data_IF_188624142517
#
_entry.id   IF_188624142517
#
_cell.length_a   1.000
_cell.length_b   1.000
_cell.length_c   1.000
_cell.angle_alpha   90.00
_cell.angle_beta   90.00
_cell.angle_gamma   90.00
#
_symmetry.space_group_name_H-M   'P 1'
#
loop_
_entity.id
_entity.type
_entity.pdbx_description
1 polymer ?
#
# COMPACT_ATOMS: atom_id res chain seq x y z
N UNK A 1 28.70 -7.56 -9.27
CA UNK A 1 28.62 -7.02 -10.42
C UNK A 1 27.13 -6.15 -10.72
N UNK A 2 27.01 -5.89 -11.98
CA UNK A 2 25.47 -4.68 -11.89
C UNK A 2 24.19 -5.48 -12.32
N UNK A 3 24.89 -7.16 -12.58
CA UNK A 3 23.81 -8.08 -12.77
C UNK A 3 23.11 -8.53 -11.49
N UNK A 4 24.22 -8.72 -10.26
CA UNK A 4 23.91 -8.97 -8.99
C UNK A 4 23.04 -7.31 -8.58
N UNK A 5 23.28 -6.49 -8.58
CA UNK A 5 22.58 -5.19 -8.25
C UNK A 5 21.05 -5.33 -9.03
N UNK A 6 20.86 -5.19 -10.29
CA UNK A 6 20.18 -5.97 -10.76
C UNK A 6 18.88 -6.94 -10.12
N UNK A 7 19.64 -8.08 -9.67
CA UNK A 7 18.89 -9.29 -8.81
C UNK A 7 18.33 -8.84 -7.68
N UNK A 8 19.21 -7.96 -6.95
CA UNK A 8 19.09 -7.89 -5.73
C UNK A 8 17.65 -6.73 -5.47
N UNK A 9 17.94 -5.50 -6.05
CA UNK A 9 16.73 -4.75 -7.04
C UNK A 9 15.55 -5.28 -6.84
N UNK A 10 15.77 -6.39 -7.89
CA UNK A 10 14.71 -7.04 -8.01
C UNK A 10 14.01 -7.87 -6.75
N UNK A 11 14.82 -8.87 -6.13
CA UNK A 11 13.97 -9.30 -4.55
C UNK A 11 13.61 -8.41 -3.99
N UNK A 12 14.28 -6.93 -3.75
CA UNK A 12 13.63 -6.04 -3.15
C UNK A 12 12.49 -5.82 -3.21
N UNK A 13 11.86 -5.36 -5.02
CA UNK A 13 10.34 -5.45 -5.49
C UNK A 13 9.62 -6.67 -4.93
N UNK A 14 10.12 -7.63 -4.87
CA UNK A 14 9.54 -8.95 -4.37
C UNK A 14 9.30 -8.65 -3.32
N UNK A 15 9.61 -8.75 -2.43
CA UNK A 15 9.58 -8.03 -0.54
C UNK A 15 8.72 -7.44 -0.71
N UNK A 16 8.27 -6.01 -1.39
CA UNK A 16 6.95 -5.44 -1.23
C UNK A 16 5.77 -5.70 -1.98
N UNK A 17 6.02 -6.70 -3.16
CA UNK A 17 5.12 -7.10 -4.11
C UNK A 17 5.46 -8.57 -4.33
N UNK A 18 4.69 -9.43 -3.18
CA UNK A 18 4.72 -10.99 -3.21
C UNK A 18 4.29 -11.71 -4.49
N UNK A 19 4.83 -12.16 -5.36
CA UNK A 19 4.30 -12.66 -6.60
C UNK A 19 3.86 -11.78 -7.86
N UNK A 20 4.54 -10.68 -7.92
CA UNK A 20 4.29 -9.71 -8.90
C UNK A 20 5.06 -10.31 -10.08
N UNK A 21 4.42 -9.53 -11.23
CA UNK A 21 5.25 -9.47 -12.47
C UNK A 21 5.97 -8.32 -13.11
N UNK A 22 6.47 -8.27 -14.13
CA UNK A 22 7.02 -6.73 -14.22
C UNK A 22 8.54 -6.74 -15.02
N UNK A 23 8.80 -5.64 -14.97
CA UNK A 23 10.12 -4.33 -15.48
C UNK A 23 10.36 -3.90 -13.92
N UNK A 24 12.05 -3.92 -13.61
CA UNK A 24 12.38 -3.81 -12.43
C UNK A 24 12.78 -2.79 -13.43
N UNK A 25 13.54 -1.32 -12.77
CA UNK A 25 14.13 -0.21 -13.79
C UNK A 25 14.92 0.22 -11.70
N UNK A 26 16.27 -0.29 -11.73
CA UNK A 26 16.86 0.62 -10.86
C UNK A 26 17.68 1.30 -11.27
N UNK A 27 17.46 2.66 -11.04
CA UNK A 27 18.47 4.10 -11.32
C UNK A 27 19.41 4.33 -10.20
N UNK A 28 21.25 3.94 -10.20
CA UNK A 28 21.86 4.14 -9.68
C UNK A 28 22.37 5.86 -10.30
N UNK A 29 23.46 6.58 -9.67
CA UNK A 29 24.10 7.35 -10.44
C UNK A 29 25.00 7.30 -11.37
N UNK A 30 25.63 6.07 -11.34
CA UNK A 30 26.72 5.66 -12.34
C UNK A 30 26.17 4.36 -13.71
N UNK A 31 24.93 3.91 -13.12
CA UNK A 31 24.08 2.67 -14.01
C UNK A 31 23.18 3.07 -14.26
N UNK A 32 22.42 2.18 -14.77
CA UNK A 32 20.87 1.71 -14.67
C UNK A 32 20.92 0.20 -14.95
N UNK A 33 19.92 -0.35 -13.93
CA UNK A 33 19.69 -1.76 -14.24
C UNK A 33 18.09 -2.06 -14.57
N UNK A 34 17.82 -3.20 -14.96
CA UNK A 34 16.74 -3.92 -15.79
C UNK A 34 16.40 -5.01 -15.02
N UNK A 35 15.44 -5.52 -14.59
CA UNK A 35 15.46 -7.34 -14.10
C UNK A 35 14.20 -7.40 -14.29
N UNK A 36 13.79 -8.15 -15.05
CA UNK A 36 12.09 -9.02 -14.75
C UNK A 36 12.01 -10.21 -13.98
N UNK A 37 10.66 -9.72 -13.12
CA UNK A 37 10.11 -10.44 -12.12
C UNK A 37 9.26 -11.46 -12.91
N UNK A 38 8.27 -12.33 -12.74
CA UNK A 38 7.50 -13.23 -12.48
C UNK A 38 7.39 -14.04 -11.48
N UNK A 39 6.03 -14.04 -10.53
CA UNK A 39 5.59 -15.46 -9.33
C UNK A 39 6.81 -15.51 -8.35
N UNK A 40 7.55 -14.35 -8.07
CA UNK A 40 8.38 -14.37 -6.83
C UNK A 40 9.95 -14.98 -7.84
N UNK A 41 10.09 -14.48 -8.73
CA UNK A 41 11.44 -15.11 -9.59
C UNK A 41 12.03 -13.90 -10.63
N UNK A 42 13.32 -14.00 -10.15
CA UNK A 42 14.05 -12.97 -10.76
C UNK A 42 14.09 -13.80 -12.48
N UNK A 43 14.00 -12.87 -13.86
CA UNK A 43 14.71 -13.42 -14.49
C UNK A 43 15.59 -13.09 -15.09
N UNK A 44 15.60 -12.47 -17.06
CA UNK A 44 16.78 -11.52 -17.36
C UNK A 44 17.33 -10.80 -16.36
N UNK A 45 18.45 -10.41 -16.56
CA UNK A 45 18.73 -9.22 -15.99
C UNK A 45 19.76 -8.40 -17.02
N UNK A 46 19.73 -7.22 -17.18
CA UNK A 46 20.86 -6.15 -17.82
C UNK A 46 21.27 -5.05 -17.18
N UNK A 47 22.35 -4.37 -17.32
CA UNK A 47 23.04 -2.98 -16.48
C UNK A 47 23.32 -2.08 -17.78
N UNK A 48 23.54 -1.02 -17.42
CA UNK A 48 23.35 -0.24 -18.71
C UNK A 48 24.38 1.22 -17.82
N UNK A 49 24.69 2.17 -19.04
CA UNK A 49 25.52 3.18 -18.39
C UNK A 49 24.84 4.28 -18.45
N UNK A 50 23.31 4.18 -18.13
CA UNK A 50 22.28 4.97 -18.05
C UNK A 50 22.15 5.65 -17.07
N UNK A 51 23.22 5.56 -16.17
CA UNK A 51 22.97 6.47 -14.76
C UNK A 51 23.43 7.71 -14.63
N UNK A 52 22.72 8.86 -14.33
CA UNK A 52 22.35 10.57 -14.53
C UNK A 52 24.22 10.91 -14.39
N UNK A 53 24.60 10.62 -13.27
CA UNK A 53 26.40 11.06 -13.55
C UNK A 53 27.05 10.67 -14.81
N UNK A 54 27.01 9.37 -15.30
CA UNK A 54 27.69 8.82 -16.37
C UNK A 54 27.11 9.99 -17.67
N UNK A 55 25.75 10.27 -17.93
CA UNK A 55 25.13 10.50 -18.92
C UNK A 55 25.73 12.38 -18.60
N UNK A 56 26.18 12.87 -17.97
CA UNK A 56 26.92 14.67 -18.12
C UNK A 56 28.16 14.17 -18.99
N UNK A 57 28.64 12.88 -18.84
CA UNK A 57 30.02 12.96 -20.13
C UNK A 57 29.67 12.56 -20.93
N UNK A 58 28.70 12.66 -21.65
CA UNK A 58 28.02 11.95 -22.86
C UNK A 58 28.31 13.13 -23.67
N UNK A 59 29.12 13.46 -24.88
CA UNK A 59 29.15 14.53 -25.82
C UNK A 59 28.02 14.94 -26.53
N UNK A 60 28.02 16.26 -26.99
CA UNK A 60 26.89 16.90 -27.86
C UNK A 60 25.36 16.89 -27.47
N UNK A 61 25.97 17.21 -25.80
CA UNK A 61 24.92 18.04 -25.06
C UNK A 61 23.60 17.43 -24.99
N UNK A 62 22.10 17.99 -25.35
CA UNK A 62 20.93 17.40 -25.14
C UNK A 62 20.92 16.49 -26.27
N UNK A 63 21.14 16.55 -27.38
CA UNK A 63 20.78 15.90 -28.69
C UNK A 63 22.20 14.76 -28.57
N UNK A 64 23.08 14.43 -28.16
CA UNK A 64 23.70 13.49 -28.24
C UNK A 64 23.10 12.82 -26.78
N UNK A 65 22.87 13.21 -25.49
CA UNK A 65 22.35 12.44 -24.77
C UNK A 65 21.35 11.20 -24.73
N UNK A 66 20.38 12.49 -25.95
CA UNK A 66 18.51 11.69 -26.36
C UNK A 66 19.39 10.42 -27.29
N UNK A 67 20.50 10.45 -28.34
CA UNK A 67 20.55 9.77 -29.36
C UNK A 67 21.17 8.41 -28.53
N UNK A 68 22.65 8.57 -27.56
CA UNK A 68 22.74 7.93 -26.58
C UNK A 68 21.71 7.01 -25.75
N UNK A 69 20.92 7.84 -25.31
CA UNK A 69 19.87 6.71 -24.74
C UNK A 69 18.81 5.89 -25.30
N UNK A 70 18.83 7.06 -26.34
CA UNK A 70 18.06 5.60 -27.42
C UNK A 70 18.51 4.29 -27.50
N UNK A 71 20.32 4.34 -28.12
CA UNK A 71 20.77 3.47 -28.89
C UNK A 71 20.77 2.10 -27.65
N UNK A 72 21.26 2.69 -26.20
CA UNK A 72 21.21 1.59 -25.45
C UNK A 72 19.85 1.11 -24.59
N UNK A 73 18.94 2.04 -25.20
CA UNK A 73 17.53 1.16 -24.66
C UNK A 73 17.01 0.56 -25.59
N UNK A 74 17.52 0.68 -27.05
CA UNK A 74 17.51 -0.32 -28.13
C UNK A 74 17.65 -1.19 -27.91
N UNK A 75 19.37 -1.60 -27.45
CA UNK A 75 19.71 -2.72 -26.83
C UNK A 75 19.14 -3.76 -25.63
N UNK A 76 18.99 -2.97 -24.81
CA UNK A 76 18.58 -3.18 -24.03
C UNK A 76 16.67 -4.11 -23.90
N UNK A 77 15.97 -3.60 -25.01
CA UNK A 77 14.65 -3.81 -25.31
C UNK A 77 14.80 -5.18 -25.74
N UNK A 78 16.23 -5.29 -27.07
CA UNK A 78 16.44 -6.65 -27.81
C UNK A 78 16.36 -7.97 -26.51
N UNK A 79 17.40 -7.40 -25.81
CA UNK A 79 17.71 -8.48 -24.97
C UNK A 79 16.54 -8.77 -23.39
N UNK A 80 15.66 -7.68 -23.22
CA UNK A 80 14.56 -7.84 -22.30
C UNK A 80 13.59 -8.49 -23.31
N UNK A 81 13.57 -8.21 -24.33
CA UNK A 81 11.82 -8.70 -25.07
C UNK A 81 10.98 -8.03 -24.78
N UNK A 82 9.63 -8.49 -25.13
CA UNK A 82 8.53 -7.54 -24.85
C UNK A 82 8.10 -7.94 -23.37
N UNK A 83 8.07 -6.41 -22.52
CA UNK A 83 8.26 -6.05 -21.13
C UNK A 83 6.54 -5.06 -21.11
N UNK A 84 5.41 -5.12 -21.56
CA UNK A 84 4.35 -4.31 -21.73
C UNK A 84 3.78 -4.46 -20.17
N UNK A 85 4.34 -5.09 -19.54
CA UNK A 85 3.82 -5.10 -17.70
C UNK A 85 3.80 -3.89 -17.28
N UNK A 86 3.74 -4.04 -15.70
CA UNK A 86 4.36 -2.99 -15.05
C UNK A 86 5.39 -3.02 -14.81
N UNK A 87 5.72 -1.78 -14.68
CA UNK A 87 7.37 -0.91 -14.65
C UNK A 87 7.57 -0.86 -13.32
N UNK A 88 8.29 -0.89 -12.34
CA UNK A 88 8.81 -0.86 -11.11
C UNK A 88 10.18 -0.10 -10.74
N UNK A 89 9.73 1.08 -10.28
CA UNK A 89 10.85 2.58 -10.53
C UNK A 89 11.43 2.23 -8.94
N UNK A 90 12.84 1.37 -9.18
CA UNK A 90 13.89 1.65 -7.86
C UNK A 90 14.43 2.60 -7.99
N UNK A 91 15.47 2.96 -6.71
CA UNK A 91 16.51 4.23 -6.99
C UNK A 91 16.15 5.40 -6.29
N UNK A 92 17.18 6.53 -5.93
CA UNK A 92 16.57 7.48 -5.28
C UNK A 92 16.26 8.87 -6.41
N UNK A 93 16.38 8.55 -7.49
CA UNK A 93 16.28 9.44 -8.78
C UNK A 93 14.46 9.49 -9.17
N UNK A 94 14.36 8.43 -9.62
CA UNK A 94 13.20 7.94 -9.24
C UNK A 94 11.95 8.60 -8.34
N UNK A 95 12.37 8.30 -7.23
CA UNK A 95 11.82 8.54 -5.88
C UNK A 95 11.33 10.14 -5.95
N UNK A 96 12.65 10.68 -6.61
CA UNK A 96 12.82 12.51 -6.50
C UNK A 96 11.53 12.75 -7.26
N UNK A 97 11.73 12.34 -8.45
CA UNK A 97 10.70 12.43 -9.48
C UNK A 97 9.12 11.99 -9.20
N UNK A 98 8.69 11.12 -8.19
CA UNK A 98 7.24 10.71 -7.64
C UNK A 98 7.31 11.46 -6.71
N UNK A 99 8.39 12.04 -5.98
CA UNK A 99 7.91 13.40 -4.73
C UNK A 99 7.16 14.41 -5.82
N UNK A 100 8.20 15.16 -6.91
CA UNK A 100 7.52 15.93 -7.56
C UNK A 100 6.20 15.74 -8.25
N UNK A 101 6.14 14.53 -8.88
CA UNK A 101 4.97 14.29 -9.10
C UNK A 101 3.55 14.63 -8.48
N UNK A 102 3.54 14.02 -7.09
CA UNK A 102 2.88 13.64 -5.72
C UNK A 102 2.56 15.19 -5.45
N UNK A 103 3.78 16.27 -5.47
CA UNK A 103 3.78 17.90 -5.18
C UNK A 103 2.72 18.81 -5.85
N UNK A 104 3.12 18.39 -7.63
CA UNK A 104 2.53 18.54 -8.70
C UNK A 104 0.90 18.24 -8.99
N UNK A 105 0.44 17.42 -8.01
CA UNK A 105 -0.69 16.58 -8.17
C UNK A 105 -1.64 17.15 -6.78
N UNK A 106 -0.93 17.99 -5.90
CA UNK A 106 -1.66 17.88 -4.15
C UNK A 106 -1.91 16.54 -3.93
N UNK A 107 -1.30 15.88 -4.30
CA UNK A 107 -1.62 14.23 -3.60
C UNK A 107 -1.20 13.91 -2.08
N UNK A 108 -2.88 12.87 -1.92
CA UNK A 108 -2.58 13.36 0.21
C UNK A 108 -2.05 12.80 0.56
N UNK A 109 -1.18 11.75 0.09
CA UNK A 109 -0.70 10.71 0.97
C UNK A 109 0.93 10.73 0.53
N UNK A 110 2.16 11.05 1.24
CA UNK A 110 2.72 11.38 0.67
C UNK A 110 3.96 10.11 1.33
N UNK A 111 3.55 8.82 0.88
CA UNK A 111 4.63 7.39 0.82
C UNK A 111 4.74 6.90 -0.56
N UNK A 112 5.91 6.93 -0.50
CA UNK A 112 6.81 6.63 -1.96
C UNK A 112 6.68 5.49 -2.58
N UNK A 113 6.30 4.30 -1.60
CA UNK A 113 6.08 3.12 -1.95
C UNK A 113 4.90 2.60 -2.39
N UNK A 114 4.74 2.51 -3.46
CA UNK A 114 3.19 1.69 -4.13
C UNK A 114 2.62 2.83 -4.75
N UNK A 115 3.48 4.29 -4.76
CA UNK A 115 2.78 5.31 -5.46
C UNK A 115 2.79 4.80 -7.20
N UNK A 116 1.79 5.39 -7.64
CA UNK A 116 1.25 4.91 -8.83
C UNK A 116 1.54 6.04 -9.70
N UNK A 117 2.25 6.22 -11.18
CA UNK A 117 2.38 6.92 -11.93
C UNK A 117 1.35 6.69 -13.31
N UNK A 118 0.86 7.07 -14.14
CA UNK A 118 0.75 6.84 -15.66
C UNK A 118 1.65 7.84 -16.45
N UNK A 119 1.97 7.16 -17.70
CA UNK A 119 2.83 7.64 -18.26
C UNK A 119 2.47 8.99 -18.59
N UNK A 120 1.44 9.30 -18.62
CA UNK A 120 0.58 10.77 -18.70
C UNK A 120 1.26 11.99 -17.83
N UNK A 121 0.95 11.18 -16.98
CA UNK A 121 1.39 11.76 -15.18
C UNK A 121 3.05 12.35 -15.37
N UNK A 122 3.77 11.23 -16.03
CA UNK A 122 5.12 11.05 -15.89
C UNK A 122 5.78 12.66 -16.71
N UNK A 123 4.94 12.78 -18.07
CA UNK A 123 5.34 13.92 -18.88
C UNK A 123 4.94 14.72 -18.64
N UNK A 124 3.45 15.01 -18.27
CA UNK A 124 3.21 16.37 -17.13
C UNK A 124 4.30 16.82 -16.34
N UNK A 125 5.20 15.56 -15.11
CA UNK A 125 6.12 15.98 -14.09
C UNK A 125 7.41 16.66 -14.63
N UNK A 126 7.31 15.68 -15.45
CA UNK A 126 9.12 16.05 -16.72
C UNK A 126 8.74 17.84 -17.42
N UNK A 127 8.03 17.71 -18.12
CA UNK A 127 7.49 19.33 -18.30
C UNK A 127 7.17 20.29 -17.25
N UNK A 128 6.79 20.05 -15.92
CA UNK A 128 6.55 20.71 -14.48
C UNK A 128 8.18 21.04 -14.23
N UNK A 129 8.62 19.95 -14.13
CA UNK A 129 10.72 19.97 -13.27
C UNK A 129 11.16 21.17 -14.21
N UNK A 130 10.98 20.73 -15.72
CA UNK A 130 11.83 21.74 -16.75
C UNK A 130 11.34 23.20 -16.46
N UNK A 131 9.69 23.51 -16.50
CA UNK A 131 9.53 24.88 -16.49
C UNK A 131 9.59 25.44 -14.96
N UNK A 132 9.99 24.95 -14.04
CA UNK A 132 10.24 25.25 -12.19
C UNK A 132 12.17 25.83 -12.09
N UNK A 133 12.14 26.61 -11.01
CA UNK A 133 12.84 27.04 -10.78
C UNK A 133 13.55 25.69 -9.54
N UNK A 134 14.71 24.94 -9.87
CA UNK A 134 15.20 23.80 -9.21
C UNK A 134 15.40 24.02 -7.68
N UNK A 135 15.59 25.26 -7.58
CA UNK A 135 15.54 25.61 -6.06
C UNK A 135 14.69 25.74 -5.49
N UNK A 136 13.87 26.46 -5.61
CA UNK A 136 12.14 26.49 -4.92
C UNK A 136 11.64 25.45 -4.93
N UNK A 137 11.54 24.27 -6.37
CA UNK A 137 11.43 22.95 -6.15
C UNK A 137 12.09 22.07 -5.26
N UNK A 138 13.10 21.66 -5.30
CA UNK A 138 13.56 20.97 -4.14
C UNK A 138 13.08 21.28 -2.70
N UNK A 139 13.01 22.60 -2.61
CA UNK A 139 12.48 23.09 -1.01
C UNK A 139 11.11 22.66 -0.52
N UNK A 140 10.15 22.62 -1.96
CA UNK A 140 8.92 22.17 -1.73
C UNK A 140 8.89 20.76 -1.25
N UNK A 141 9.43 20.20 -2.25
CA UNK A 141 9.87 18.91 -2.42
C UNK A 141 10.26 17.67 -1.44
N UNK A 142 11.07 18.46 -0.91
CA UNK A 142 12.25 17.97 -0.13
C UNK A 142 13.60 17.31 -0.17
N UNK A 143 13.69 17.42 -1.84
CA UNK A 143 14.62 17.16 -2.64
C UNK A 143 16.46 17.99 -2.15
N UNK A 144 17.16 16.80 -2.04
CA UNK A 144 18.42 17.37 -1.81
C UNK A 144 18.89 17.88 -2.85
N UNK A 145 19.89 18.66 -2.52
CA UNK A 145 20.51 19.55 -4.19
C UNK A 145 20.99 18.56 -4.81
N UNK A 146 21.95 17.56 -4.31
CA UNK A 146 22.86 16.44 -4.77
C UNK A 146 21.95 16.18 -5.89
N UNK A 147 20.40 15.51 -5.21
CA UNK A 147 19.82 14.88 -5.70
C UNK A 147 19.02 15.47 -7.55
N UNK A 148 18.65 17.07 -6.46
CA UNK A 148 17.90 17.99 -7.84
C UNK A 148 18.66 17.69 -8.97
N UNK A 149 19.98 18.28 -8.89
CA UNK A 149 20.89 18.10 -9.78
C UNK A 149 21.37 16.85 -10.80
N UNK A 150 20.67 15.96 -10.62
CA UNK A 150 20.54 14.90 -11.14
C UNK A 150 18.93 14.63 -11.65
N UNK A 151 18.20 14.89 -11.12
CA UNK A 151 16.38 14.98 -11.63
C UNK A 151 16.42 15.33 -13.26
N UNK A 152 16.49 16.38 -13.96
CA UNK A 152 16.45 16.45 -15.52
C UNK A 152 17.26 15.86 -16.18
N UNK A 153 18.42 14.62 -15.44
CA UNK A 153 18.76 13.93 -16.62
C UNK A 153 17.97 12.63 -16.43
N UNK A 154 17.79 12.25 -15.28
CA UNK A 154 16.78 11.17 -15.29
C UNK A 154 14.98 11.34 -15.52
N UNK A 155 15.28 12.76 -15.68
CA UNK A 155 13.75 13.09 -16.66
C UNK A 155 13.65 12.30 -18.02
N UNK A 156 14.87 12.63 -18.71
CA UNK A 156 15.52 12.16 -19.74
C UNK A 156 15.67 10.62 -20.52
N UNK A 157 16.10 9.93 -19.29
CA UNK A 157 15.77 8.65 -19.20
C UNK A 157 14.83 8.40 -19.00
N UNK A 158 14.09 8.32 -17.86
CA UNK A 158 12.61 7.96 -17.50
C UNK A 158 11.68 7.87 -18.85
N UNK A 159 11.63 9.21 -19.76
CA UNK A 159 10.92 9.61 -20.74
C UNK A 159 11.02 8.67 -21.67
N UNK A 160 11.95 8.07 -22.07
CA UNK A 160 12.73 7.12 -22.98
C UNK A 160 12.80 5.76 -22.78
N UNK A 161 12.44 5.25 -21.35
CA UNK A 161 12.17 3.65 -20.85
C UNK A 161 10.49 3.68 -20.73
N UNK A 162 9.79 4.66 -20.57
CA UNK A 162 8.37 4.54 -20.66
C UNK A 162 7.84 4.09 -22.57
N UNK A 163 8.83 5.52 -22.83
CA UNK A 163 8.26 5.12 -24.07
C UNK A 163 9.10 3.74 -25.43
N UNK A 164 9.74 3.39 -24.81
CA UNK A 164 10.89 1.77 -25.09
C UNK A 164 9.80 0.97 -24.95
N UNK A 165 9.47 0.94 -23.72
CA UNK A 165 8.32 -0.93 -23.22
C UNK A 165 7.47 -0.11 -22.76
N UNK A 166 6.40 1.00 -23.06
CA UNK A 166 5.47 0.93 -23.21
C UNK A 166 4.44 0.49 -21.93
N UNK A 167 4.99 0.16 -20.32
CA UNK A 167 4.28 -0.26 -19.41
C UNK A 167 2.77 0.36 -19.10
N UNK A 168 2.04 -0.95 -18.57
CA UNK A 168 0.36 -0.56 -18.57
C UNK A 168 0.38 0.30 -17.21
N UNK A 169 1.05 0.10 -16.51
CA UNK A 169 1.31 0.63 -14.99
C UNK A 169 2.65 0.71 -14.29
N UNK A 170 2.62 2.00 -13.56
CA UNK A 170 4.30 2.27 -13.29
C UNK A 170 4.16 2.61 -11.93
N UNK A 171 4.60 1.84 -11.12
CA UNK A 171 5.09 1.86 -9.40
C UNK A 171 6.41 1.83 -9.17
N UNK A 172 6.22 2.96 -7.85
CA UNK A 172 7.36 3.26 -7.10
C UNK A 172 7.77 2.58 -5.88
N UNK A 173 9.31 1.65 -6.35
CA UNK A 173 10.00 1.00 -4.92
C UNK A 173 10.35 1.96 -4.49
N UNK A 174 10.37 1.84 -2.45
CA UNK A 174 11.04 2.36 -1.71
C UNK A 174 12.15 1.22 -1.54
N UNK A 175 12.13 -0.11 -1.84
CA UNK A 175 12.68 -0.66 -1.78
C UNK A 175 13.39 -0.99 -3.04
N UNK A 176 15.13 -1.52 -2.53
CA UNK A 176 16.07 -1.83 -3.70
C UNK A 176 16.79 -2.82 -3.15
N UNK A 177 18.06 -2.64 -3.20
CA UNK A 177 19.15 -3.57 -2.84
C UNK A 177 19.29 -3.96 -1.81
N UNK A 178 19.05 -3.06 -0.47
CA UNK A 178 19.09 -3.48 0.99
C UNK A 178 17.67 -4.36 1.15
N UNK A 179 16.84 -4.59 0.86
CA UNK A 179 15.75 -5.34 1.04
C UNK A 179 15.80 -6.50 0.29
N UNK A 180 16.48 -6.41 -1.02
CA UNK A 180 16.89 -7.74 -1.79
C UNK A 180 18.03 -8.54 -1.05
N UNK A 181 19.02 -7.79 -0.24
CA UNK A 181 20.17 -8.89 0.54
C UNK A 181 19.50 -9.37 1.53
N UNK A 182 18.40 -8.67 2.09
CA UNK A 182 17.43 -9.00 2.98
C UNK A 182 16.42 -10.37 2.37
N UNK A 183 15.94 -10.63 1.68
CA UNK A 183 15.18 -11.40 0.39
C UNK A 183 15.61 -12.48 0.62
N UNK A 184 16.87 -12.38 -0.05
CA UNK A 184 17.59 -13.60 -0.40
C UNK A 184 17.97 -14.43 0.77
N UNK A 185 18.42 -13.76 2.00
CA UNK A 185 18.43 -14.24 3.28
C UNK A 185 17.10 -15.79 3.89
N UNK A 186 16.08 -15.15 3.49
CA UNK A 186 14.96 -15.04 3.53
C UNK A 186 14.74 -16.55 3.21
N UNK A 187 13.74 -18.31 4.23
CA UNK A 187 13.83 -19.14 3.43
C UNK A 187 11.95 -18.79 2.39
N UNK A 188 12.32 -19.68 2.14
CA UNK A 188 11.00 -19.48 0.68
C UNK A 188 9.77 -19.38 1.64
N UNK A 189 9.59 -20.12 2.78
CA UNK A 189 8.20 -20.10 3.50
C UNK A 189 7.64 -18.60 4.10
N UNK A 190 9.12 -18.40 4.27
CA UNK A 190 8.82 -16.55 4.84
C UNK A 190 8.89 -16.16 3.45
N UNK A 191 9.06 -16.38 2.78
CA UNK A 191 9.57 -15.10 1.21
C UNK A 191 7.42 -15.38 0.57
N UNK A 192 7.25 -16.55 0.93
CA UNK A 192 5.89 -16.79 0.02
C UNK A 192 4.89 -16.90 1.33
N UNK A 193 4.74 -15.57 2.52
CA UNK A 193 4.01 -15.01 3.67
C UNK A 193 3.55 -13.75 2.81
N UNK A 194 2.36 -13.43 3.64
CA UNK A 194 1.78 -12.28 3.33
C UNK A 194 2.52 -11.06 3.86
N UNK A 195 3.42 -10.20 3.36
CA UNK A 195 4.02 -9.37 4.03
C UNK A 195 3.22 -8.23 4.94
N UNK A 196 1.93 -8.03 4.71
CA UNK A 196 1.02 -7.38 5.22
C UNK A 196 0.10 -7.99 6.89
N UNK A 197 -0.01 -8.91 6.23
CA UNK A 197 -0.67 -9.65 7.44
C UNK A 197 0.45 -10.28 8.25
N UNK A 198 1.83 -10.51 8.04
CA UNK A 198 2.88 -11.18 8.94
C UNK A 198 3.13 -9.48 9.98
N UNK A 199 3.35 -8.37 9.13
CA UNK A 199 3.10 -7.01 9.94
C UNK A 199 1.89 -6.62 10.96
N UNK A 200 1.39 -7.21 10.22
CA UNK A 200 -0.28 -7.35 11.16
C UNK A 200 -0.17 -7.72 12.69
N UNK A 201 0.22 -9.13 12.22
CA UNK A 201 0.35 -10.34 13.60
C UNK A 201 1.38 -9.56 14.41
N UNK A 202 2.93 -8.96 13.61
CA UNK A 202 3.60 -9.16 14.89
C UNK A 202 3.58 -7.26 15.72
N UNK A 203 1.97 -7.04 14.55
CA UNK A 203 1.91 -5.36 15.73
C UNK A 203 1.22 -6.27 16.79
N UNK A 204 -0.34 -6.79 16.76
CA UNK A 204 -1.07 -7.29 17.60
C UNK A 204 -0.07 -8.13 18.51
N UNK A 205 0.83 -9.14 18.31
CA UNK A 205 1.53 -9.55 19.40
C UNK A 205 2.52 -8.89 20.17
N UNK A 206 2.88 -7.85 19.57
CA UNK A 206 3.54 -6.49 20.36
C UNK A 206 2.71 -5.62 21.16
N UNK A 207 1.59 -5.23 21.00
CA UNK A 207 0.61 -3.86 21.14
C UNK A 207 -0.48 -4.27 21.56
N UNK A 208 -1.36 -5.44 21.17
CA UNK A 208 -2.53 -5.90 21.46
C UNK A 208 -2.73 -5.99 23.05
N UNK A 209 -3.72 -5.94 23.55
CA UNK A 209 -4.34 -5.87 25.32
C UNK A 209 -4.74 -7.49 25.28
N UNK A 210 -4.81 -8.36 23.99
CA UNK A 210 -4.77 -9.61 24.14
C UNK A 210 -4.43 -10.25 22.77
N UNK A 211 -3.46 -10.67 22.32
CA UNK A 211 -3.06 -11.26 21.17
C UNK A 211 -3.52 -12.56 20.81
N UNK A 212 -4.49 -12.46 19.82
CA UNK A 212 -4.99 -13.61 19.28
C UNK A 212 -6.72 -13.00 19.00
N UNK A 213 -7.06 -12.26 19.37
CA UNK A 213 -8.68 -11.98 19.09
C UNK A 213 -8.62 -11.52 17.91
N UNK A 214 -7.75 -10.74 17.47
CA UNK A 214 -8.07 -10.35 15.95
C UNK A 214 -8.70 -11.28 14.82
N UNK A 215 -7.95 -12.32 14.92
CA UNK A 215 -8.37 -13.79 14.28
C UNK A 215 -9.47 -14.26 14.90
N UNK A 216 -10.11 -14.12 15.79
CA UNK A 216 -11.65 -14.07 16.67
C UNK A 216 -12.44 -13.37 15.70
N UNK A 217 -12.27 -12.24 15.98
CA UNK A 217 -13.14 -11.11 15.15
C UNK A 217 -13.13 -11.43 14.09
N UNK A 218 -11.93 -11.40 13.10
CA UNK A 218 -11.98 -11.63 11.77
C UNK A 218 -12.98 -12.36 11.49
N UNK A 219 -13.12 -13.57 11.97
CA UNK A 219 -13.95 -15.15 11.85
C UNK A 219 -15.36 -14.79 12.49
N UNK A 220 -15.73 -13.90 13.72
CA UNK A 220 -16.71 -13.43 13.67
C UNK A 220 -17.53 -12.19 12.61
N UNK A 221 -16.88 -11.62 11.90
CA UNK A 221 -17.49 -10.15 11.18
C UNK A 221 -17.61 -10.90 9.89
N UNK A 222 -16.92 -12.08 9.40
CA UNK A 222 -16.31 -12.36 8.30
C UNK A 222 -17.51 -12.35 7.33
N UNK A 223 -19.24 -13.08 8.17
CA UNK A 223 -20.21 -13.33 7.68
C UNK A 223 -20.83 -12.39 7.00
N UNK A 224 -20.41 -10.95 7.25
CA UNK A 224 -20.82 -10.08 6.22
C UNK A 224 -20.47 -9.28 4.83
N UNK A 225 -19.18 -10.30 4.54
CA UNK A 225 -18.06 -9.92 3.64
C UNK A 225 -17.87 -11.41 3.13
N UNK A 226 -18.79 -12.42 3.00
CA UNK A 226 -18.74 -13.24 2.06
C UNK A 226 -18.66 -13.22 0.86
N UNK A 227 -19.14 -12.18 -0.06
CA UNK A 227 -19.06 -12.60 -1.12
C UNK A 227 -18.00 -11.52 -1.31
N UNK A 228 -16.98 -11.19 -0.52
CA UNK A 228 -15.72 -9.75 -1.27
C UNK A 228 -14.77 -10.90 -1.87
N UNK A 229 -13.64 -10.30 -2.66
CA UNK A 229 -12.58 -10.85 -2.98
C UNK A 229 -12.02 -10.80 -2.28
N UNK A 230 -10.56 -12.29 -2.40
CA UNK A 230 -9.68 -12.48 -1.64
C UNK A 230 -8.55 -11.15 -1.11
N UNK A 231 -8.68 -10.13 -1.97
CA UNK A 231 -7.81 -9.24 -1.82
C UNK A 231 -8.61 -8.09 -0.60
N UNK A 232 -9.92 -8.26 -0.70
CA UNK A 232 -10.93 -7.37 0.21
C UNK A 232 -10.88 -8.11 1.73
N UNK A 233 -10.78 -9.76 1.83
CA UNK A 233 -10.88 -10.22 2.90
C UNK A 233 -9.30 -10.66 3.68
N UNK A 234 -8.65 -10.03 3.16
CA UNK A 234 -7.07 -9.91 3.52
C UNK A 234 -7.05 -8.80 4.07
N UNK A 235 -7.69 -7.42 3.28
CA UNK A 235 -7.58 -6.36 4.09
C UNK A 235 -8.31 -5.89 5.49
N UNK A 236 -9.76 -6.81 5.40
CA UNK A 236 -10.35 -7.20 6.11
C UNK A 236 -9.95 -7.44 7.83
N UNK A 237 -8.96 -8.88 7.35
CA UNK A 237 -8.47 -9.66 8.15
C UNK A 237 -6.89 -8.59 9.22
N UNK A 238 -6.54 -7.97 7.88
CA UNK A 238 -5.24 -7.08 8.23
C UNK A 238 -5.78 -6.10 9.22
N UNK A 239 -7.48 -5.64 9.15
CA UNK A 239 -7.77 -4.51 10.18
C UNK A 239 -8.28 -4.88 11.48
N UNK A 240 -8.78 -6.35 11.76
CA UNK A 240 -9.02 -7.05 13.13
C UNK A 240 -7.64 -7.37 13.23
N UNK A 241 -7.26 -7.71 12.85
CA UNK A 241 -5.56 -8.04 13.89
C UNK A 241 -4.86 -6.14 13.95
N UNK A 242 -5.19 -5.25 13.61
CA UNK A 242 -5.02 -4.31 14.32
C UNK A 242 -5.81 -3.19 14.43
N UNK A 243 -6.97 -3.82 15.44
CA UNK A 243 -7.96 -3.02 15.94
C UNK A 243 -8.34 -3.16 17.00
N UNK A 244 -6.81 -3.02 17.83
CA UNK A 244 -6.54 -2.91 19.07
C UNK A 244 -4.68 -2.47 18.99
N UNK A 245 -4.44 -2.18 18.13
CA UNK A 245 -2.86 -2.55 18.72
C UNK A 245 -2.40 -0.50 19.09
N UNK A 246 -3.53 0.39 18.93
CA UNK A 246 -3.22 1.53 19.47
C UNK A 246 -4.25 1.99 20.37
N UNK A 247 -4.49 0.99 21.59
CA UNK A 247 -5.37 1.75 22.66
C UNK A 247 -4.96 2.61 23.16
N UNK A 248 -3.40 2.48 24.11
CA UNK A 248 -3.00 3.57 24.43
C UNK A 248 -2.91 4.95 24.53
N UNK A 249 -3.45 5.28 22.91
CA UNK A 249 -3.47 6.47 22.36
C UNK A 249 -4.76 7.05 23.33
N UNK A 250 -4.57 8.38 23.70
CA UNK A 250 -5.41 9.08 24.42
C UNK A 250 -7.09 9.53 23.47
N UNK A 251 -7.83 8.91 24.65
CA UNK A 251 -9.49 8.44 23.74
C UNK A 251 -9.73 9.09 22.29
N UNK A 252 -9.66 10.55 22.97
CA UNK A 252 -10.17 11.62 21.81
C UNK A 252 -9.42 11.88 20.52
N UNK A 253 -7.94 10.91 20.51
CA UNK A 253 -7.30 10.75 19.65
C UNK A 253 -7.07 10.03 18.82
N UNK A 254 -7.50 8.70 19.43
CA UNK A 254 -7.67 7.27 19.23
C UNK A 254 -7.77 7.27 17.93
N UNK A 255 -8.88 7.26 17.12
CA UNK A 255 -9.47 7.49 16.09
C UNK A 255 -7.92 7.85 14.68
N UNK A 256 -7.97 8.83 15.23
CA UNK A 256 -7.09 9.86 14.27
C UNK A 256 -5.75 9.39 14.37
N UNK A 257 -4.78 8.42 15.36
CA UNK A 257 -3.50 7.51 15.89
C UNK A 257 -3.86 6.29 14.74
N UNK A 258 -4.80 5.64 14.84
CA UNK A 258 -5.02 4.59 14.41
C UNK A 258 -4.81 5.00 12.59
N UNK A 259 -5.93 5.60 11.93
CA UNK A 259 -5.97 6.50 10.76
C UNK A 259 -4.48 6.40 10.58
N UNK A 260 -3.76 7.07 10.58
CA UNK A 260 -2.26 7.67 10.70
C UNK A 260 -1.35 6.88 10.50
N UNK A 261 -1.12 5.89 11.94
CA UNK A 261 -0.04 4.73 11.83
C UNK A 261 -0.71 3.44 10.21
N UNK A 262 -2.07 3.34 10.40
CA UNK A 262 -2.49 2.30 9.22
C UNK A 262 -1.94 3.13 8.15
N UNK A 263 -1.79 4.34 7.43
CA UNK A 263 -1.85 5.21 6.41
C UNK A 263 -0.33 5.22 6.49
N UNK A 264 0.81 5.21 7.19
CA UNK A 264 2.07 5.82 6.87
C UNK A 264 3.28 5.05 7.84
N UNK A 265 2.31 3.78 8.29
CA UNK A 265 3.65 3.17 8.87
C UNK A 265 4.11 2.22 7.41
N UNK A 266 4.78 1.48 7.80
CA UNK A 266 5.63 0.52 6.60
C UNK A 266 5.15 -0.87 6.39
N UNK A 267 4.39 -0.82 6.08
CA UNK A 267 3.05 -1.88 5.93
C UNK A 267 3.01 -2.59 4.44
N UNK A 268 3.69 -3.42 4.14
CA UNK A 268 4.79 -3.95 2.61
C UNK A 268 3.25 -4.56 2.06
N UNK A 269 3.09 -4.46 0.65
CA UNK A 269 1.86 -5.10 -0.21
C UNK A 269 0.85 -4.66 0.09
N UNK A 270 0.76 -3.32 -0.02
CA UNK A 270 -1.02 -2.76 0.41
C UNK A 270 -0.57 -1.21 -0.92
N UNK A 271 -1.54 -1.23 -1.46
CA UNK A 271 -1.89 0.00 -2.26
C UNK A 271 -2.19 1.31 -1.25
N UNK A 272 -2.30 2.44 -2.27
CA UNK A 272 -2.49 4.17 -1.27
C UNK A 272 -3.86 3.65 -1.43
N UNK A 273 -5.20 3.08 -1.71
CA UNK A 273 -6.28 3.26 -2.10
C UNK A 273 -6.52 2.02 -0.61
N UNK A 274 -6.39 0.73 -0.87
CA UNK A 274 -5.94 0.31 0.10
C UNK A 274 -5.57 0.25 2.12
N UNK A 275 -4.44 1.50 1.85
CA UNK A 275 -4.29 1.70 3.07
C UNK A 275 -4.79 2.86 3.73
N UNK A 276 -5.74 3.82 2.63
CA UNK A 276 -6.82 4.51 2.71
C UNK A 276 -7.88 3.95 3.39
N UNK A 277 -8.40 2.70 2.83
CA UNK A 277 -9.35 1.38 3.50
C UNK A 277 -9.17 1.06 4.72
N UNK A 278 -7.49 0.13 4.82
CA UNK A 278 -7.58 0.35 5.97
C UNK A 278 -7.49 1.08 7.26
N UNK A 279 -7.20 2.26 6.66
CA UNK A 279 -6.82 3.61 8.18
C UNK A 279 -8.73 3.98 8.34
N UNK A 280 -9.90 4.03 7.41
CA UNK A 280 -10.69 4.08 7.30
C UNK A 280 -11.76 3.64 8.13
N UNK A 281 -11.31 1.93 8.16
CA UNK A 281 -12.21 1.25 8.76
C UNK A 281 -11.36 1.24 10.15
N UNK A 282 -10.04 1.56 10.58
CA UNK A 282 -9.95 1.61 11.84
C UNK A 282 -10.13 3.08 12.90
N UNK A 283 -10.63 4.34 11.50
CA UNK A 283 -10.85 5.15 12.44
C UNK A 283 -12.30 4.75 12.65
N UNK A 284 -13.12 4.40 11.77
CA UNK A 284 -14.19 3.84 12.45
C UNK A 284 -14.70 2.69 13.82
N UNK A 285 -13.90 2.08 13.92
CA UNK A 285 -13.95 1.12 15.19
C UNK A 285 -13.26 1.99 16.24
N UNK A 286 -13.12 3.47 16.21
CA UNK A 286 -13.03 3.97 17.36
C UNK A 286 -14.25 5.59 17.18
N UNK A 287 -14.47 6.07 16.11
CA UNK A 287 -15.44 6.66 16.30
C UNK A 287 -16.74 6.80 15.06
N UNK A 288 -17.69 7.39 15.05
CA UNK A 288 -18.64 7.45 14.33
C UNK A 288 -18.93 8.23 12.96
N UNK A 289 -17.55 8.91 13.30
CA UNK A 289 -17.64 10.65 12.14
C UNK A 289 -16.55 10.23 11.25
N UNK A 290 -16.02 10.41 10.43
CA UNK A 290 -14.90 10.99 9.31
C UNK A 290 -14.67 11.94 9.26
N UNK A 291 -15.76 13.02 9.21
CA UNK A 291 -16.26 14.51 8.37
C UNK A 291 -15.33 15.40 9.61
N UNK A 292 -14.35 16.07 9.45
CA UNK A 292 -13.54 17.39 10.11
C UNK A 292 -12.68 16.81 10.33
N UNK A 293 -12.12 15.65 9.87
CA UNK A 293 -10.52 15.62 10.04
C UNK A 293 -9.75 15.77 9.28
N UNK A 294 -8.80 15.96 9.01
CA UNK A 294 -7.08 16.41 8.00
C UNK A 294 -7.08 15.11 7.41
N UNK A 295 -7.94 14.01 7.21
CA UNK A 295 -7.88 13.14 6.27
C UNK A 295 -8.77 13.05 5.64
N UNK A 296 -9.46 14.45 5.14
CA UNK A 296 -10.75 14.04 4.07
C UNK A 296 -9.92 13.91 2.76
N UNK A 297 -8.66 14.78 2.58
CA UNK A 297 -8.30 14.80 1.16
C UNK A 297 -8.12 13.46 0.69
N UNK A 298 -7.21 12.61 1.64
CA UNK A 298 -6.90 11.10 1.18
C UNK A 298 -8.23 10.34 1.34
N UNK A 299 -9.35 10.48 1.75
CA UNK A 299 -10.36 9.69 1.43
C UNK A 299 -10.75 9.63 -0.57
N UNK A 300 -10.74 11.22 -0.96
CA UNK A 300 -10.63 11.11 -2.76
C UNK A 300 -9.80 9.75 -3.31
N UNK A 301 -9.02 9.15 -2.31
CA UNK A 301 -8.38 7.95 -2.74
C UNK A 301 -9.44 6.50 -2.82
N UNK A 302 -10.83 6.47 -2.61
CA UNK A 302 -11.50 5.96 -2.40
C UNK A 302 -12.83 5.97 -3.28
N UNK A 303 -13.38 5.19 -3.87
CA UNK A 303 -15.27 5.91 -4.28
C UNK A 303 -15.85 4.98 -3.36
N UNK A 304 -16.75 5.77 -3.68
CA UNK A 304 -17.76 5.53 -2.43
C UNK A 304 -18.35 4.35 -1.90
N UNK A 305 -18.30 3.31 -2.38
CA UNK A 305 -18.23 1.99 -2.17
C UNK A 305 -17.40 1.61 -1.78
N UNK A 306 -16.08 1.54 -1.78
CA UNK A 306 -15.22 1.14 -0.44
C UNK A 306 -15.22 2.38 0.56
N UNK A 307 -15.52 3.37 0.67
CA UNK A 307 -15.72 4.32 1.85
C UNK A 307 -16.55 3.49 2.79
N UNK A 308 -17.72 2.98 1.95
CA UNK A 308 -18.74 2.40 2.92
C UNK A 308 -18.72 1.27 3.38
N UNK A 309 -17.96 0.25 3.12
CA UNK A 309 -17.62 -0.91 2.95
C UNK A 309 -16.50 -0.77 4.10
N UNK A 310 -15.84 -0.16 4.18
CA UNK A 310 -14.70 0.38 5.11
C UNK A 310 -15.46 1.15 6.72
N UNK A 311 -16.24 1.82 6.27
CA UNK A 311 -17.33 2.17 7.40
C UNK A 311 -17.72 0.84 8.23
N UNK A 312 -18.16 0.27 7.44
CA UNK A 312 -19.17 -1.32 7.56
C UNK A 312 -18.22 -2.18 8.71
N UNK A 313 -16.97 -2.00 8.26
CA UNK A 313 -16.04 -3.03 8.31
C UNK A 313 -15.85 -2.56 10.04
N UNK A 314 -15.51 -1.19 10.10
CA UNK A 314 -15.02 -0.37 11.18
C UNK A 314 -16.11 -0.11 12.33
N UNK A 315 -17.91 -0.07 11.88
CA UNK A 315 -18.79 -0.67 13.01
C UNK A 315 -18.86 -2.00 13.13
N UNK A 316 -18.73 -2.90 11.97
CA UNK A 316 -18.19 -4.24 13.05
C UNK A 316 -17.30 -4.36 14.24
N UNK A 317 -16.29 -3.95 13.73
CA UNK A 317 -14.93 -4.37 14.38
C UNK A 317 -15.39 -3.46 16.12
N UNK A 318 -16.24 -2.42 15.83
CA UNK A 318 -16.43 -1.81 17.20
C UNK A 318 -17.67 -2.30 17.85
N UNK A 319 -18.62 -2.96 17.34
CA UNK A 319 -19.60 -3.67 18.17
C UNK A 319 -18.43 -5.36 18.52
N UNK A 320 -18.55 -6.42 17.14
CA UNK A 320 -17.44 -7.39 17.68
C UNK A 320 -16.22 -6.99 18.98
N UNK A 321 -15.34 -6.25 19.31
CA UNK A 321 -14.96 -6.00 20.51
C UNK A 321 -15.27 -5.94 21.87
N UNK A 322 -17.01 -5.88 21.50
CA UNK A 322 -17.69 -5.21 23.34
C UNK A 322 -18.16 -6.77 23.51
N UNK A 323 -18.21 -8.26 22.22
CA UNK A 323 -18.65 -9.38 23.03
C UNK A 323 -17.41 -9.87 23.59
N UNK A 324 -16.23 -9.09 24.18
CA UNK A 324 -14.80 -9.43 24.29
C UNK A 324 -14.63 -10.34 25.57
N UNK A 325 -15.12 -11.52 25.76
CA UNK A 325 -15.16 -12.00 27.06
C UNK A 325 -13.72 -12.53 27.75
N UNK A 326 -13.13 -13.58 26.68
CA UNK A 326 -11.82 -14.20 27.48
C UNK A 326 -10.88 -14.84 26.50
N UNK A 327 -9.67 -14.98 26.04
CA UNK A 327 -9.09 -15.69 25.40
C UNK A 327 -9.41 -16.95 25.12
N UNK A 328 -10.98 -17.11 23.41
CA UNK A 328 -10.89 -18.61 23.22
C UNK A 328 -12.65 -18.79 23.32
N UNK A 329 -12.87 -17.91 24.08
CA UNK A 329 -14.26 -18.21 24.40
C UNK A 329 -15.49 -17.89 23.16
N UNK A 330 -16.68 -18.60 23.13
CA UNK A 330 -17.29 -18.62 21.84
C UNK A 330 -18.28 -16.94 21.91
N UNK A 331 -17.78 -16.10 21.18
CA UNK A 331 -18.56 -14.82 20.99
C UNK A 331 -19.95 -14.98 20.61
N UNK A 332 -20.28 -16.04 19.88
CA UNK A 332 -21.67 -16.16 19.13
C UNK A 332 -21.25 -16.14 17.80
N UNK A 333 -22.49 -15.96 17.07
CA UNK A 333 -22.30 -16.05 15.52
C UNK A 333 -22.76 -14.59 14.74
N UNK A 334 -22.49 -14.30 14.08
CA UNK A 334 -22.83 -13.52 13.06
C UNK A 334 -23.77 -13.76 11.78
N UNK A 335 -24.96 -13.52 11.47
CA UNK A 335 -25.47 -14.05 10.08
C UNK A 335 -26.07 -12.43 9.11
N UNK A 336 -25.84 -12.70 8.17
CA UNK A 336 -26.10 -11.33 7.20
C UNK A 336 -26.94 -12.16 6.00
N UNK A 337 -28.42 -11.07 5.81
CA UNK A 337 -29.41 -12.00 4.82
C UNK A 337 -29.10 -10.78 3.93
N UNK A 338 -28.19 -10.36 2.96
CA UNK A 338 -28.63 -8.57 2.10
C UNK A 338 -29.26 -9.00 1.45
N UNK A 339 -30.07 -10.28 0.77
CA UNK A 339 -31.56 -9.82 0.06
C UNK A 339 -32.90 -9.34 1.58
N UNK A 340 -32.77 -9.79 2.26
CA UNK A 340 -33.94 -10.02 3.49
C UNK A 340 -33.18 -8.41 3.97
N UNK A 341 -32.14 -8.04 3.79
CA UNK A 341 -32.03 -6.40 5.34
C UNK A 341 -32.07 -7.02 6.40
N UNK A 342 -31.71 -8.49 6.77
CA UNK A 342 -31.49 -9.06 8.00
C UNK A 342 -30.36 -8.96 8.52
N UNK A 343 -30.15 -8.56 9.93
CA UNK A 343 -28.62 -9.13 10.31
C UNK A 343 -28.87 -9.75 11.81
N UNK A 344 -28.89 -11.22 11.51
CA UNK A 344 -29.21 -11.26 12.87
C UNK A 344 -27.40 -11.97 13.82
N UNK A 345 -27.89 -11.73 15.31
CA UNK A 345 -26.95 -11.95 15.77
C UNK A 345 -27.14 -13.27 16.70
N UNK A 346 -26.35 -14.62 17.02
CA UNK A 346 -26.61 -15.47 18.03
C UNK A 346 -25.53 -15.35 18.87
N UNK A 347 -26.52 -14.90 20.43
CA UNK A 347 -25.11 -15.20 21.14
C UNK A 347 -25.10 -16.15 22.18
N UNK A 348 -24.00 -16.95 22.79
CA UNK A 348 -23.67 -17.97 23.36
C UNK A 348 -24.76 -17.28 24.44
N UNK A 349 -24.82 -18.24 25.91
CA UNK A 349 -25.42 -17.90 27.23
C UNK A 349 -24.23 -16.96 28.13
N UNK A 350 -22.89 -17.31 27.66
CA UNK A 350 -21.61 -16.84 28.06
C UNK A 350 -21.52 -15.66 27.98
N UNK A 351 -21.98 -14.91 26.46
CA UNK A 351 -21.67 -13.94 25.58
C UNK A 351 -23.03 -12.63 25.81
N UNK A 352 -24.37 -13.24 26.28
CA UNK A 352 -25.31 -12.43 26.73
C UNK A 352 -25.05 -11.33 27.76
N UNK A 353 -24.39 -11.42 28.70
CA UNK A 353 -24.63 -10.50 29.56
C UNK A 353 -23.87 -9.20 28.69
N UNK A 354 -22.78 -9.52 27.84
CA UNK A 354 -22.08 -8.73 27.63
C UNK A 354 -23.13 -7.41 25.90
N UNK A 355 -24.24 -8.15 26.13
CA UNK A 355 -25.06 -7.58 25.08
C UNK A 355 -25.93 -6.69 25.53
N UNK A 356 -25.36 -5.71 26.56
CA UNK A 356 -25.99 -4.39 27.35
C UNK A 356 -26.32 -3.46 26.48
N UNK A 357 -27.01 -2.20 26.69
CA UNK A 357 -27.27 -1.26 26.06
C UNK A 357 -26.47 -0.22 24.99
N UNK A 358 -25.16 -0.42 25.76
CA UNK A 358 -23.90 0.18 24.51
C UNK A 358 -23.75 -0.82 23.43
N UNK A 359 -23.56 -2.20 23.44
CA UNK A 359 -23.36 -3.29 22.61
C UNK A 359 -24.29 -3.03 21.43
N UNK A 360 -25.90 -2.90 21.94
CA UNK A 360 -27.71 -3.30 21.24
C UNK A 360 -26.96 -2.01 20.41
N UNK A 361 -26.68 -0.45 21.05
CA UNK A 361 -26.51 0.58 20.51
C UNK A 361 -25.68 0.42 19.28
N UNK A 362 -24.36 -0.44 19.36
CA UNK A 362 -23.33 -0.31 18.51
C UNK A 362 -24.07 -1.34 17.36
N UNK A 363 -24.52 -2.29 17.84
CA UNK A 363 -25.32 -3.17 16.49
C UNK A 363 -26.39 -3.08 15.89
N UNK A 364 -27.14 -2.33 15.98
CA UNK A 364 -28.12 -1.16 15.07
C UNK A 364 -27.22 -0.29 14.74
N UNK A 365 -25.94 0.69 15.24
CA UNK A 365 -25.10 1.11 14.13
C UNK A 365 -24.51 0.68 12.95
N UNK A 366 -24.35 -0.51 13.21
CA UNK A 366 -23.93 -1.13 11.87
C UNK A 366 -24.88 -1.94 11.22
N UNK A 367 -25.95 -2.20 11.51
CA UNK A 367 -27.06 -2.56 10.71
C UNK A 367 -27.98 -1.55 10.37
N UNK A 368 -27.72 -0.03 10.75
CA UNK A 368 -28.15 1.07 10.01
C UNK A 368 -27.44 0.80 8.90
N UNK A 369 -25.88 1.13 8.77
CA UNK A 369 -24.94 1.48 7.81
C UNK A 369 -25.12 0.17 6.86
N UNK A 370 -26.06 -1.31 7.15
CA UNK A 370 -26.10 -1.91 6.26
C UNK A 370 -27.40 -1.77 5.45
N UNK A 371 -28.13 -1.02 6.04
CA UNK A 371 -29.62 -0.46 5.75
C UNK A 371 -30.48 -1.57 6.19
N UNK A 372 -30.28 -2.57 7.20
CA UNK A 372 -30.92 -3.70 7.64
C UNK A 372 -31.52 -3.22 8.86
N UNK A 373 -32.42 -4.74 9.23
CA UNK A 373 -33.37 -5.03 10.62
C UNK A 373 -32.32 -5.83 11.15
N UNK A 374 -32.57 -6.19 12.88
CA UNK A 374 -31.56 -6.76 13.35
C UNK A 374 -32.90 -7.46 14.25
N UNK A 375 -31.87 -8.86 14.29
CA UNK A 375 -32.75 -9.99 15.11
C UNK A 375 -31.93 -10.46 16.09
N UNK A 376 -32.02 -10.72 17.23
CA UNK A 376 -31.07 -10.96 18.52
C UNK A 376 -31.34 -12.33 19.22
N UNK A 377 -30.74 -13.41 19.01
CA UNK A 377 -30.84 -14.84 19.74
C UNK A 377 -29.66 -15.46 20.74
N UNK A 378 -30.35 -15.77 22.05
CA UNK A 378 -29.80 -15.95 22.40
C UNK A 378 -30.06 -18.05 22.21
N UNK A 379 -28.97 -18.56 22.44
CA UNK A 379 -28.31 -19.81 22.12
C UNK A 379 -28.07 -20.68 23.58
N UNK A 380 -29.09 -20.89 24.31
CA UNK A 380 -28.51 -22.14 25.60
C UNK A 380 -28.17 -23.24 24.62
#
# INVERSE_FOLDING_TARGET
DGEEEARLSAQGVLLGWPGSYGLVCDIGGASMELAEIAGGHVGRRVTSPLGPLKLRSVPGGKKGRKAHIKAVLEDLAATMGPQKNRLFLVGGSWRAIARIDMERRGYPLHVLHEYRMSAKSISATIDYIEASDPVELRNRCGVSAARMDLVPLACEVLKAVVKTFQPRDIAVSSYGIREGMLYEQMPQSLRDRDPLIESCYFAEAKDARIPGFGKQLYEFILPLFKSAPLERKRLIQAACLLHDVSWRAHPDYRAEVCFDNATRANLGGLKHSERVFLGLALLHRYSNKREGTRFEPMFKLLDEAAIHQAEVLGKAMRFGAMLWLQKNAPMGAMRWFPKKKLLELHLTEAASPLFGEVAQARFQSLAASLGAQTDVRIKG
#
